data_IF_252577233340
#
_entry.id   IF_252577233340
#
_cell.length_a   1.000
_cell.length_b   1.000
_cell.length_c   1.000
_cell.angle_alpha   90.00
_cell.angle_beta   90.00
_cell.angle_gamma   90.00
#
_symmetry.space_group_name_H-M   'P 1'
#
loop_
_entity.id
_entity.type
_entity.pdbx_description
1 polymer ?
#
# COMPACT_ATOMS: atom_id res chain seq x y z
N UNK A 1 -2.48 8.18 -11.59
CA UNK A 1 -3.36 7.04 -11.24
C UNK A 1 -3.92 6.46 -9.61
N UNK A 2 -4.78 6.14 -9.25
CA UNK A 2 -5.50 5.92 -7.93
C UNK A 2 -5.21 4.07 -7.80
N UNK A 3 -4.18 3.57 -7.44
CA UNK A 3 -4.13 2.14 -6.72
C UNK A 3 -4.45 1.94 -5.49
N UNK A 4 -5.64 1.25 -5.92
CA UNK A 4 -6.38 0.70 -4.42
C UNK A 4 -5.52 -0.13 -3.88
N UNK A 5 -5.24 -0.75 -2.47
CA UNK A 5 -4.92 -1.67 -1.56
C UNK A 5 -6.00 -2.08 -0.74
N UNK A 6 -6.55 -2.89 -0.55
CA UNK A 6 -7.42 -3.68 0.36
C UNK A 6 -7.14 -5.02 1.08
N UNK A 7 -7.28 -4.65 2.60
CA UNK A 7 -6.29 -5.66 3.08
C UNK A 7 -6.98 -6.01 4.16
N UNK A 8 -7.20 -6.98 5.39
CA UNK A 8 -7.57 -7.12 6.72
C UNK A 8 -6.53 -6.51 7.99
N UNK A 9 -7.50 -6.16 8.71
CA UNK A 9 -6.51 -5.79 9.95
C UNK A 9 -5.74 -7.16 10.11
N UNK A 10 -5.98 -8.28 10.05
CA UNK A 10 -5.02 -9.55 10.53
C UNK A 10 -3.79 -9.82 9.53
N UNK A 11 -4.34 -9.17 8.18
CA UNK A 11 -2.57 -9.01 7.27
C UNK A 11 -1.83 -8.14 7.87
N UNK A 12 -2.57 -7.30 8.36
CA UNK A 12 -1.57 -5.91 8.82
C UNK A 12 -0.70 -6.22 9.84
N UNK A 13 -1.44 -7.37 10.67
CA UNK A 13 -1.56 -7.65 11.85
C UNK A 13 0.14 -8.74 11.63
N UNK A 14 -0.19 -9.77 10.77
CA UNK A 14 0.61 -10.95 10.03
C UNK A 14 1.91 -10.30 9.41
N UNK A 15 1.77 -9.22 8.95
CA UNK A 15 3.10 -8.28 9.11
C UNK A 15 4.06 -7.54 9.66
N UNK A 16 3.01 -7.59 11.16
CA UNK A 16 3.88 -6.53 12.23
C UNK A 16 3.78 -5.37 11.63
N UNK A 17 3.52 -5.16 10.68
CA UNK A 17 3.61 -3.27 9.80
C UNK A 17 2.39 -2.92 10.68
N UNK A 18 2.53 -0.98 10.73
CA UNK A 18 1.66 -0.01 10.44
C UNK A 18 0.79 -0.32 9.35
N UNK A 19 -0.61 0.72 9.07
CA UNK A 19 -1.30 0.65 8.39
C UNK A 19 -0.41 2.03 7.51
N UNK A 20 0.13 3.02 7.99
CA UNK A 20 1.22 3.90 7.46
C UNK A 20 2.68 3.08 7.03
N UNK A 21 3.48 2.30 7.96
CA UNK A 21 4.54 1.54 6.84
C UNK A 21 4.17 0.56 6.02
N UNK A 22 3.17 -0.05 5.86
CA UNK A 22 2.35 -0.88 4.85
C UNK A 22 2.28 0.38 3.60
N UNK A 23 1.39 1.35 4.35
CA UNK A 23 1.29 2.30 2.57
C UNK A 23 2.38 3.15 1.88
N UNK A 24 3.67 3.27 3.38
CA UNK A 24 4.91 3.77 2.50
C UNK A 24 5.69 2.84 1.51
N UNK A 25 5.67 0.92 2.32
CA UNK A 25 6.10 -0.09 1.67
C UNK A 25 5.14 -0.43 0.14
N UNK A 26 4.02 -0.15 0.14
CA UNK A 26 2.99 -0.35 -1.30
C UNK A 26 3.42 0.79 -1.80
N UNK A 27 3.51 2.24 -1.68
CA UNK A 27 4.62 3.59 -2.68
C UNK A 27 5.75 2.76 -2.72
N UNK A 28 6.70 2.83 -2.19
CA UNK A 28 8.37 2.11 -2.31
C UNK A 28 7.86 0.96 -3.21
N UNK A 29 7.10 0.24 -3.35
CA UNK A 29 6.85 -1.41 -4.13
C UNK A 29 6.71 -0.59 -5.66
N UNK A 30 5.64 0.01 -5.51
CA UNK A 30 5.00 0.61 -7.04
C UNK A 30 5.71 1.82 -7.51
N UNK A 31 6.68 2.48 -6.66
CA UNK A 31 7.55 3.20 -7.72
C UNK A 31 8.84 2.34 -8.30
N UNK A 32 9.52 1.33 -7.65
CA UNK A 32 10.36 0.59 -8.13
C UNK A 32 9.35 -0.34 -9.43
N UNK A 33 8.50 -1.05 -9.01
CA UNK A 33 7.61 -1.95 -10.57
C UNK A 33 7.54 -0.78 -11.21
N UNK A 34 7.12 0.61 -11.31
CA UNK A 34 6.60 1.61 -12.56
C UNK A 34 7.61 2.55 -12.13
N UNK A 35 8.44 3.07 -12.45
CA UNK A 35 9.40 4.31 -12.35
C UNK A 35 8.36 5.35 -13.60
N UNK A 36 8.15 4.70 -14.73
CA UNK A 36 7.68 5.77 -15.40
C UNK A 36 6.56 6.50 -15.53
N UNK A 37 5.57 6.03 -14.34
CA UNK A 37 4.40 6.11 -14.08
C UNK A 37 4.34 8.28 -13.54
N UNK A 38 3.91 8.84 -13.90
CA UNK A 38 3.67 9.73 -12.99
C UNK A 38 2.71 10.22 -11.80
N UNK A 39 3.22 9.77 -11.17
CA UNK A 39 2.21 10.26 -9.28
C UNK A 39 1.23 8.86 -9.12
N UNK A 40 1.18 8.11 -8.13
CA UNK A 40 0.09 7.24 -7.77
C UNK A 40 0.06 7.77 -6.65
N UNK A 41 -1.37 7.58 -6.58
CA UNK A 41 -2.13 8.13 -5.67
C UNK A 41 -2.85 6.97 -4.67
N UNK A 42 -1.90 6.13 -3.29
CA UNK A 42 -2.04 4.74 -3.34
C UNK A 42 -3.15 5.30 -1.94
N UNK A 43 -4.34 4.77 -2.12
CA UNK A 43 -4.83 4.31 -1.11
C UNK A 43 -5.42 2.81 -0.16
N UNK A 44 -4.84 2.94 0.74
CA UNK A 44 -5.22 1.84 1.23
C UNK A 44 -6.60 1.81 2.42
N UNK A 45 -7.60 0.48 2.17
CA UNK A 45 -8.60 0.45 2.86
C UNK A 45 -8.84 -0.94 3.69
N UNK A 46 -8.39 -0.66 5.00
CA UNK A 46 -8.50 -1.94 5.74
C UNK A 46 -10.01 -2.22 5.57
N UNK A 47 -10.36 -3.75 5.76
CA UNK A 47 -11.47 -4.30 5.72
C UNK A 47 -11.66 -5.56 6.89
N UNK A 48 -13.00 -5.11 7.32
CA UNK A 48 -13.10 -5.55 8.95
C UNK A 48 -13.52 -6.71 9.01
#
# INVERSE_FOLDING_TARGET
MIVKVSLTADELADMDMTEQQFHDHVVAALDDAQPDLPGFNVEVEIQD
#
